data_IF_154651250891
#
_entry.id   IF_154651250891
#
_cell.length_a   1.000
_cell.length_b   1.000
_cell.length_c   1.000
_cell.angle_alpha   90.00
_cell.angle_beta   90.00
_cell.angle_gamma   90.00
#
_symmetry.space_group_name_H-M   'P 1'
#
loop_
_entity.id
_entity.type
_entity.pdbx_description
1 polymer ?
#
# COMPACT_ATOMS: atom_id res chain seq x y z
N UNK A 1 9.15 -11.97 14.66
CA UNK A 1 10.12 -11.44 14.69
C UNK A 1 11.52 -12.65 13.97
N UNK A 2 12.48 -12.51 13.68
CA UNK A 2 13.51 -13.11 12.67
C UNK A 2 14.57 -12.50 12.34
N UNK A 3 15.90 -13.38 12.45
CA UNK A 3 17.05 -12.68 11.69
C UNK A 3 17.39 -14.21 10.36
N UNK A 4 17.37 -13.13 9.40
CA UNK A 4 18.03 -13.75 7.91
C UNK A 4 18.78 -13.42 7.66
N UNK A 5 20.43 -14.13 7.57
CA UNK A 5 21.72 -14.04 7.04
C UNK A 5 21.63 -14.82 5.71
N UNK A 6 22.30 -13.18 5.10
CA UNK A 6 22.48 -13.91 3.03
C UNK A 6 23.96 -13.46 3.33
N UNK A 7 24.87 -14.30 2.31
CA UNK A 7 26.46 -13.94 2.32
C UNK A 7 26.10 -13.24 0.57
N UNK A 8 27.23 -12.02 0.69
CA UNK A 8 26.72 -11.20 -0.70
C UNK A 8 28.27 -10.78 -1.11
N UNK A 9 28.90 -11.81 -1.67
CA UNK A 9 30.47 -11.59 -1.87
C UNK A 9 30.59 -11.45 -0.41
N UNK A 10 31.59 -10.55 0.18
CA UNK A 10 32.94 -10.05 0.92
C UNK A 10 31.69 -9.78 2.35
N UNK A 11 29.93 -9.41 2.26
CA UNK A 11 29.24 -9.05 2.98
C UNK A 11 28.42 -9.76 3.71
N UNK A 12 28.28 -9.72 4.52
CA UNK A 12 27.38 -10.44 5.35
C UNK A 12 26.55 -9.41 5.76
N UNK A 13 24.99 -9.62 4.83
CA UNK A 13 23.63 -9.01 5.03
C UNK A 13 22.72 -9.60 5.88
N UNK A 14 21.99 -8.95 6.48
CA UNK A 14 21.75 -9.15 7.92
C UNK A 14 19.98 -8.84 8.08
N UNK A 15 19.16 -9.28 7.48
CA UNK A 15 17.93 -8.84 7.87
C UNK A 15 17.10 -9.43 9.13
N UNK A 16 17.03 -8.40 9.90
CA UNK A 16 15.84 -8.11 11.09
C UNK A 16 14.68 -8.11 11.02
N UNK A 17 13.78 -8.99 11.52
CA UNK A 17 12.30 -8.62 11.24
C UNK A 17 11.95 -8.73 12.95
N UNK A 18 11.04 -7.04 12.73
CA UNK A 18 10.66 -6.91 14.09
C UNK A 18 9.27 -7.07 14.29
N UNK A 19 8.65 -6.59 15.42
CA UNK A 19 7.16 -6.84 15.54
C UNK A 19 7.36 -5.14 16.24
N UNK A 20 6.50 -4.31 15.70
CA UNK A 20 6.28 -3.06 16.06
C UNK A 20 5.73 -2.26 16.83
N UNK A 21 4.50 -3.00 17.44
CA UNK A 21 3.17 -3.06 17.81
C UNK A 21 2.14 -2.11 16.95
N UNK A 22 1.72 -0.42 17.00
CA UNK A 22 0.85 0.08 16.30
C UNK A 22 2.24 1.33 16.06
N UNK A 23 3.08 1.47 16.35
CA UNK A 23 4.31 2.52 15.26
C UNK A 23 4.15 1.72 14.01
N UNK A 24 4.78 2.23 13.15
CA UNK A 24 5.17 1.96 11.76
C UNK A 24 6.83 1.33 11.93
N UNK A 25 7.03 1.91 13.34
CA UNK A 25 8.73 1.29 13.70
C UNK A 25 9.67 1.00 13.24
N UNK A 26 10.08 2.28 12.12
CA UNK A 26 11.09 2.45 11.28
C UNK A 26 12.45 2.78 12.85
N UNK A 27 12.52 3.63 13.15
CA UNK A 27 13.24 4.49 14.46
C UNK A 27 13.82 2.98 15.58
N UNK A 28 12.92 2.31 15.82
CA UNK A 28 12.68 0.78 16.85
C UNK A 28 13.25 0.28 16.21
N UNK A 29 13.39 -0.22 15.33
CA UNK A 29 13.67 -1.10 13.78
C UNK A 29 15.39 -0.79 13.86
N UNK A 30 15.60 0.40 13.41
CA UNK A 30 17.05 1.11 13.33
C UNK A 30 17.86 0.68 14.43
N UNK A 31 17.54 1.07 15.61
CA UNK A 31 17.78 1.29 17.09
C UNK A 31 18.31 -0.02 17.37
N UNK A 32 17.63 -1.27 17.15
CA UNK A 32 17.50 -2.70 17.63
C UNK A 32 18.65 -2.96 16.56
N UNK A 33 18.52 -2.72 15.60
CA UNK A 33 19.45 -3.06 14.41
C UNK A 33 20.99 -2.70 14.52
N UNK A 34 20.77 -1.54 14.83
CA UNK A 34 22.23 -0.66 15.35
C UNK A 34 23.01 -1.82 16.83
N UNK A 35 22.10 -1.76 17.55
CA UNK A 35 22.45 -3.08 18.60
C UNK A 35 22.54 -4.39 17.82
N UNK A 36 22.31 -5.16 17.25
CA UNK A 36 22.41 -6.33 16.75
C UNK A 36 23.60 -5.96 16.08
N UNK A 37 23.87 -4.98 15.35
CA UNK A 37 25.13 -5.00 14.15
C UNK A 37 26.31 -5.10 15.28
N UNK A 38 26.46 -3.89 16.32
CA UNK A 38 27.62 -4.04 17.49
C UNK A 38 28.00 -5.41 17.85
N UNK A 39 27.18 -5.99 18.29
CA UNK A 39 26.88 -6.91 18.66
C UNK A 39 27.88 -8.30 17.78
N UNK A 40 27.33 -8.38 16.52
CA UNK A 40 28.05 -9.31 15.47
C UNK A 40 29.53 -9.18 15.46
N UNK A 41 29.63 -7.47 15.32
CA UNK A 41 30.63 -7.07 14.50
C UNK A 41 31.88 -7.28 15.77
N UNK A 42 31.52 -7.26 17.14
CA UNK A 42 32.46 -7.75 18.23
C UNK A 42 32.54 -9.20 18.49
N UNK A 43 31.49 -9.92 18.08
CA UNK A 43 32.43 -11.31 17.54
C UNK A 43 32.96 -11.89 16.22
N UNK A 44 32.98 -10.72 15.71
CA UNK A 44 33.59 -11.39 14.20
C UNK A 44 34.91 -10.71 13.67
N UNK A 45 35.21 -10.38 12.65
CA UNK A 45 36.34 -9.40 11.65
C UNK A 45 36.18 -8.54 10.80
N UNK A 46 34.47 -8.18 11.22
CA UNK A 46 34.20 -7.57 10.89
C UNK A 46 34.99 -5.86 10.55
N UNK A 47 35.68 -5.43 8.88
CA UNK A 47 35.95 -4.43 9.05
C UNK A 47 35.64 -3.05 8.75
N UNK A 48 34.02 -3.04 8.56
CA UNK A 48 32.83 -2.16 8.69
C UNK A 48 31.58 -2.71 8.60
N UNK A 49 31.02 -2.20 9.39
CA UNK A 49 29.38 -2.26 9.53
C UNK A 49 28.34 -1.01 9.68
N UNK A 50 27.41 -0.92 8.87
CA UNK A 50 26.06 0.10 8.41
C UNK A 50 24.44 -0.67 8.72
N UNK A 51 23.95 0.29 9.08
CA UNK A 51 22.80 -0.30 9.43
C UNK A 51 21.81 0.74 8.35
N UNK A 52 21.02 -0.15 7.61
CA UNK A 52 20.56 0.44 6.33
C UNK A 52 21.51 0.77 5.36
N UNK A 53 21.02 -0.27 4.48
CA UNK A 53 22.06 -0.38 3.02
C UNK A 53 21.31 -0.92 1.70
N UNK A 54 20.57 -2.28 2.10
CA UNK A 54 19.72 -3.30 1.33
C UNK A 54 18.15 -3.05 1.33
N UNK A 55 17.83 -2.75 2.96
CA UNK A 55 16.63 -2.23 3.06
C UNK A 55 16.56 -1.46 2.73
N UNK A 56 16.64 0.09 1.87
CA UNK A 56 16.49 1.49 1.21
C UNK A 56 14.91 1.68 1.29
N UNK A 57 14.31 2.44 2.44
CA UNK A 57 13.75 3.12 2.41
C UNK A 57 12.73 3.83 1.58
N UNK A 58 11.54 4.03 1.33
CA UNK A 58 11.01 4.54 0.16
C UNK A 58 11.31 4.22 -1.35
N UNK A 59 11.38 2.59 -1.29
CA UNK A 59 11.29 2.11 -2.66
C UNK A 59 10.73 0.88 -3.09
N UNK A 60 9.56 0.72 -4.07
CA UNK A 60 9.19 -0.67 -4.46
C UNK A 60 10.27 -1.37 -5.24
N UNK A 61 10.08 -2.46 -4.41
CA UNK A 61 11.17 -3.79 -3.96
C UNK A 61 10.57 -5.26 -4.31
N UNK A 62 10.77 -6.09 -5.12
CA UNK A 62 10.14 -7.72 -5.08
C UNK A 62 9.97 -8.00 -3.49
N UNK A 63 10.90 -7.88 -3.58
CA UNK A 63 11.47 -8.74 -1.92
C UNK A 63 10.08 -8.15 -0.87
N UNK A 64 9.98 -6.81 -0.89
CA UNK A 64 8.83 -6.40 -0.28
C UNK A 64 7.99 -7.28 -0.60
N UNK A 65 7.40 -7.07 -2.22
CA UNK A 65 6.13 -7.66 -2.68
C UNK A 65 5.89 -9.47 -2.53
N UNK A 66 7.13 -10.09 -2.26
CA UNK A 66 6.83 -11.45 -2.24
C UNK A 66 7.26 -11.91 -0.03
N UNK A 67 7.94 -11.28 0.73
CA UNK A 67 8.23 -11.79 1.76
C UNK A 67 7.23 -10.66 2.82
N UNK A 68 6.61 -9.56 2.01
CA UNK A 68 6.21 -8.49 2.61
C UNK A 68 7.18 -7.50 3.70
N UNK A 69 6.74 -6.48 4.13
CA UNK A 69 7.02 -5.29 5.17
C UNK A 69 6.33 -4.52 5.48
N UNK A 70 6.11 -4.44 6.97
CA UNK A 70 5.03 -3.65 7.66
C UNK A 70 3.90 -4.68 8.20
N UNK A 71 2.58 -4.36 7.24
CA UNK A 71 1.59 -4.82 7.73
C UNK A 71 1.04 -5.40 6.18
N UNK A 72 1.05 -7.10 6.45
CA UNK A 72 0.14 -7.45 4.58
C UNK A 72 -1.04 -7.58 5.14
N UNK A 73 -2.01 -7.32 3.87
CA UNK A 73 -3.65 -7.11 4.27
C UNK A 73 -4.23 -7.83 2.89
N UNK A 74 -5.09 -8.49 3.30
CA UNK A 74 -5.92 -9.07 1.50
C UNK A 74 -7.24 -8.73 2.24
N UNK A 75 -8.01 -7.72 0.86
CA UNK A 75 -9.59 -6.87 0.94
C UNK A 75 -10.15 -7.88 0.05
N UNK A 76 -11.06 -8.19 0.34
CA UNK A 76 -11.97 -8.80 -0.59
C UNK A 76 -13.30 -8.44 -0.33
N UNK A 77 -14.33 -8.50 -1.86
CA UNK A 77 -16.03 -8.29 -1.41
C UNK A 77 -16.12 -9.19 -2.94
N UNK A 78 -17.94 -9.99 -2.89
CA UNK A 78 -18.48 -9.94 -4.01
C UNK A 78 -19.46 -9.15 -4.14
N UNK A 79 -19.56 -8.28 -5.54
CA UNK A 79 -20.57 -7.26 -5.83
C UNK A 79 -21.66 -7.85 -6.92
N UNK A 80 -22.23 -7.64 -6.41
CA UNK A 80 -23.87 -8.40 -7.35
C UNK A 80 -23.62 -7.43 -8.40
N UNK A 81 -23.99 -8.36 -9.80
CA UNK A 81 -24.55 -7.41 -11.02
C UNK A 81 -25.35 -6.70 -11.47
N UNK A 82 -25.97 -6.39 -10.04
CA UNK A 82 -27.37 -5.57 -10.22
C UNK A 82 -27.09 -4.22 -9.77
N UNK A 83 -26.27 -4.60 -8.56
CA UNK A 83 -25.41 -3.49 -7.81
C UNK A 83 -24.34 -2.64 -8.98
N UNK A 84 -23.79 -3.28 -9.51
CA UNK A 84 -22.71 -2.59 -10.11
C UNK A 84 -23.25 -2.00 -11.77
N UNK A 85 -24.44 -2.66 -12.16
CA UNK A 85 -24.77 -2.11 -13.40
C UNK A 85 -25.93 -0.58 -12.95
N UNK A 86 -26.48 -0.61 -11.60
CA UNK A 86 -27.06 0.35 -11.13
C UNK A 86 -26.04 1.72 -10.33
N UNK A 87 -24.85 1.40 -9.97
CA UNK A 87 -24.04 2.10 -9.37
C UNK A 87 -22.91 2.75 -10.30
N UNK A 88 -22.00 1.50 -10.88
CA UNK A 88 -21.38 2.02 -11.64
C UNK A 88 -21.00 1.72 -13.23
N UNK A 89 -22.56 1.13 -13.35
CA UNK A 89 -22.99 1.42 -15.34
C UNK A 89 -22.50 0.57 -16.01
N UNK A 90 -21.42 -0.55 -14.81
CA UNK A 90 -20.45 -1.46 -15.80
C UNK A 90 -21.28 -3.14 -15.52
N UNK A 91 -21.22 -3.83 -16.18
CA UNK A 91 -21.33 -5.35 -15.87
C UNK A 91 -19.53 -5.99 -15.35
N UNK A 92 -20.04 -7.22 -14.64
CA UNK A 92 -18.80 -7.95 -14.42
C UNK A 92 -17.46 -8.18 -15.19
N UNK A 93 -18.31 -8.45 -15.96
CA UNK A 93 -17.44 -9.10 -17.61
C UNK A 93 -16.71 -7.71 -17.98
N UNK A 94 -17.26 -6.47 -17.85
CA UNK A 94 -16.70 -5.16 -18.21
C UNK A 94 -15.18 -5.20 -17.45
N UNK A 95 -15.18 -5.33 -16.09
CA UNK A 95 -14.16 -5.25 -15.48
C UNK A 95 -13.32 -6.03 -15.55
N UNK A 96 -13.35 -7.34 -15.81
CA UNK A 96 -12.50 -8.42 -15.82
C UNK A 96 -12.08 -7.93 -17.34
N UNK A 97 -12.51 -7.74 -18.38
CA UNK A 97 -11.98 -7.49 -19.61
C UNK A 97 -10.80 -6.47 -19.51
N UNK A 98 -10.77 -5.45 -19.06
CA UNK A 98 -10.41 -3.88 -18.73
C UNK A 98 -9.21 -4.75 -18.01
N UNK A 99 -9.23 -5.36 -16.84
CA UNK A 99 -8.15 -5.77 -15.46
C UNK A 99 -7.32 -6.61 -16.23
N UNK A 100 -7.98 -7.32 -17.38
CA UNK A 100 -6.44 -8.56 -18.12
C UNK A 100 -6.11 -7.74 -19.15
N UNK A 101 -6.45 -6.56 -19.72
CA UNK A 101 -5.34 -5.21 -20.41
C UNK A 101 -4.54 -4.59 -19.89
N UNK A 102 -4.96 -4.54 -18.26
CA UNK A 102 -3.83 -3.98 -17.20
C UNK A 102 -3.06 -4.76 -16.63
N UNK A 103 -2.89 -6.07 -16.61
CA UNK A 103 -2.44 -6.82 -16.31
C UNK A 103 -1.16 -7.60 -17.63
N UNK A 104 -1.63 -7.34 -18.51
CA UNK A 104 -0.56 -7.56 -20.15
C UNK A 104 -0.04 -6.00 -20.04
N UNK A 105 -0.37 -5.11 -19.64
CA UNK A 105 0.53 -3.72 -19.88
C UNK A 105 1.83 -3.89 -18.88
N UNK A 106 0.97 -3.84 -17.23
CA UNK A 106 2.14 -3.97 -16.12
C UNK A 106 3.10 -5.40 -16.62
N UNK A 107 2.52 -6.01 -17.12
CA UNK A 107 4.01 -7.25 -17.30
C UNK A 107 4.98 -6.62 -18.53
N UNK A 108 4.01 -6.28 -19.41
CA UNK A 108 5.06 -5.45 -20.10
C UNK A 108 5.68 -4.50 -19.46
N UNK A 109 5.86 -3.52 -18.33
CA UNK A 109 6.09 -2.66 -18.34
C UNK A 109 7.37 -3.29 -17.00
N UNK A 110 7.32 -4.44 -16.50
CA UNK A 110 7.55 -4.34 -15.65
C UNK A 110 7.45 -3.94 -13.78
N UNK A 111 6.18 -3.50 -14.02
CA UNK A 111 6.31 -3.06 -12.91
C UNK A 111 5.82 -3.80 -11.70
N UNK A 112 6.40 -3.75 -10.38
CA UNK A 112 5.80 -4.22 -9.22
C UNK A 112 4.57 -4.01 -7.88
N UNK A 113 3.53 -3.45 -9.51
CA UNK A 113 2.56 -2.22 -8.74
C UNK A 113 1.33 -2.74 -9.65
N UNK A 114 0.79 -4.03 -8.89
CA UNK A 114 -0.62 -4.63 -10.04
C UNK A 114 -1.94 -3.84 -9.68
N UNK A 115 -1.88 -3.13 -8.60
CA UNK A 115 -3.25 -2.07 -8.77
C UNK A 115 -3.05 -0.94 -9.56
N UNK A 116 -4.25 0.01 -9.48
CA UNK A 116 -4.58 0.58 -10.49
C UNK A 116 -4.22 2.16 -10.15
N UNK A 117 -4.64 2.60 -9.64
CA UNK A 117 -4.42 3.86 -8.50
C UNK A 117 -4.26 3.61 -6.91
N UNK A 118 -4.22 2.74 -6.48
CA UNK A 118 -3.54 2.66 -4.88
C UNK A 118 -2.44 4.07 -4.04
N UNK A 119 -1.67 4.68 -5.06
CA UNK A 119 -1.13 5.40 -4.97
C UNK A 119 -1.73 6.92 -4.29
N UNK A 120 -3.12 7.13 -4.91
CA UNK A 120 -3.81 8.05 -4.79
C UNK A 120 -4.70 8.23 -3.68
N UNK A 121 -5.39 6.75 -3.44
CA UNK A 121 -5.69 6.51 -1.97
C UNK A 121 -4.51 7.10 -1.33
N UNK A 122 -3.69 6.01 -0.80
CA UNK A 122 -2.93 5.32 0.08
C UNK A 122 -2.33 7.26 0.52
N UNK A 123 -2.03 8.35 -0.82
CA UNK A 123 -0.94 9.27 -0.40
C UNK A 123 -2.42 10.61 0.34
N UNK A 124 -3.57 10.26 0.06
CA UNK A 124 -4.40 11.41 0.42
C UNK A 124 -4.69 10.78 2.27
N UNK A 125 -4.87 9.16 1.64
CA UNK A 125 -4.79 8.90 4.19
C UNK A 125 -3.85 9.50 4.24
N UNK A 126 -2.50 9.12 3.78
CA UNK A 126 -1.31 8.98 4.69
C UNK A 126 -1.14 11.09 5.27
N UNK A 127 -1.58 11.81 4.41
CA UNK A 127 -1.33 13.31 4.04
C UNK A 127 -2.18 13.53 5.59
N UNK A 128 -3.62 12.97 5.32
CA UNK A 128 -4.48 13.54 6.28
C UNK A 128 -4.24 12.31 7.71
N UNK A 129 -3.68 11.29 7.93
CA UNK A 129 -3.59 10.52 9.08
C UNK A 129 -1.91 10.88 9.68
N UNK A 130 -1.30 11.51 9.30
CA UNK A 130 -0.07 12.04 9.49
C UNK A 130 1.00 10.78 9.50
N UNK A 131 0.66 9.85 8.44
CA UNK A 131 1.68 9.02 8.28
C UNK A 131 3.35 9.86 7.23
N UNK A 132 4.20 8.59 6.95
CA UNK A 132 5.29 9.21 6.49
C UNK A 132 4.84 8.61 4.57
N UNK A 133 4.01 10.19 4.51
CA UNK A 133 3.61 10.01 2.63
C UNK A 133 4.77 9.12 1.63
N UNK A 134 6.20 9.59 1.99
CA UNK A 134 7.41 8.92 0.76
C UNK A 134 7.27 7.11 0.96
N UNK A 135 6.32 6.87 1.94
CA UNK A 135 6.59 5.34 1.79
C UNK A 135 5.11 4.71 1.01
N UNK A 136 4.31 5.57 0.49
CA UNK A 136 3.58 5.56 -1.10
C UNK A 136 4.79 4.48 -2.12
N UNK A 137 5.36 5.03 -2.02
CA UNK A 137 6.17 4.28 -3.02
C UNK A 137 6.73 2.43 -2.93
N UNK A 138 6.50 2.22 -1.52
CA UNK A 138 6.38 0.70 -1.20
C UNK A 138 4.73 0.19 -0.91
N UNK A 139 4.23 1.17 -0.49
CA UNK A 139 2.56 0.69 0.25
C UNK A 139 1.63 0.88 -0.98
N UNK A 140 1.83 1.06 -2.08
CA UNK A 140 1.68 1.23 -3.17
C UNK A 140 1.85 0.21 -4.08
N UNK A 141 2.52 -0.86 -3.77
CA UNK A 141 2.74 -2.24 -4.61
C UNK A 141 1.84 -3.14 -3.95
N UNK A 142 0.87 -3.90 -5.13
CA UNK A 142 0.29 -5.19 -4.60
C UNK A 142 -0.47 -5.89 -5.66
N UNK A 143 -1.10 -6.50 -5.38
CA UNK A 143 -2.22 -7.38 -6.53
C UNK A 143 -3.27 -7.20 -6.58
N UNK A 144 -4.20 -7.06 -7.33
CA UNK A 144 -5.73 -6.61 -8.02
C UNK A 144 -6.06 -8.18 -8.61
N UNK A 145 -7.03 -8.51 -8.40
CA UNK A 145 -7.76 -10.01 -8.74
C UNK A 145 -9.09 -9.27 -8.94
N UNK A 146 -9.41 -9.48 -10.22
CA UNK A 146 -11.46 -9.51 -10.90
C UNK A 146 -11.33 -10.92 -11.37
N UNK A 147 -12.80 -11.58 -10.96
CA UNK A 147 -13.71 -13.08 -11.36
C UNK A 147 -14.74 -12.42 -11.57
N UNK A 148 -15.38 -12.81 -12.70
CA UNK A 148 -16.55 -13.42 -12.92
C UNK A 148 -17.01 -14.70 -12.00
N UNK A 149 -17.67 -14.89 -11.09
CA UNK A 149 -18.24 -16.08 -10.23
C UNK A 149 -19.29 -16.76 -10.95
N UNK A 150 -19.39 -17.63 -10.36
CA UNK A 150 -20.63 -18.72 -11.28
C UNK A 150 -21.96 -18.47 -11.58
N UNK A 151 -22.16 -17.44 -10.32
CA UNK A 151 -23.61 -17.14 -10.03
C UNK A 151 -24.02 -15.56 -11.03
N UNK A 152 -22.57 -14.84 -11.28
CA UNK A 152 -22.91 -14.21 -12.63
C UNK A 152 -22.13 -12.68 -12.24
N UNK A 153 -22.03 -12.98 -10.73
CA UNK A 153 -21.14 -11.43 -9.97
C UNK A 153 -19.73 -11.19 -9.95
N UNK A 154 -19.82 -9.62 -9.79
CA UNK A 154 -18.01 -9.73 -9.55
C UNK A 154 -17.24 -10.15 -8.31
N UNK A 155 -16.19 -10.74 -8.10
CA UNK A 155 -15.49 -10.88 -7.41
C UNK A 155 -13.96 -9.94 -7.39
N UNK A 156 -14.24 -9.66 -6.65
CA UNK A 156 -12.89 -8.83 -6.51
C UNK A 156 -11.98 -9.02 -5.04
N UNK A 157 -10.86 -8.44 -5.54
CA UNK A 157 -9.97 -8.46 -4.04
C UNK A 157 -7.81 -7.81 -4.34
N UNK A 158 -7.64 -7.39 -3.19
CA UNK A 158 -7.27 -6.51 -3.51
C UNK A 158 -5.82 -6.83 -2.49
N UNK A 159 -4.74 -7.42 -2.94
CA UNK A 159 -3.39 -7.59 -1.49
C UNK A 159 -2.46 -6.65 -1.69
N UNK A 160 -2.00 -6.16 -0.34
CA UNK A 160 -1.07 -5.26 -0.29
C UNK A 160 0.04 -5.67 0.82
N UNK A 161 0.88 -6.36 0.15
CA UNK A 161 1.65 -7.11 1.01
C UNK A 161 2.81 -6.62 2.13
N UNK A 162 2.77 -5.21 1.49
CA UNK A 162 3.58 -4.41 2.21
C UNK A 162 3.02 -2.79 2.77
N UNK A 163 1.92 -2.37 3.59
CA UNK A 163 1.89 -1.68 3.82
C UNK A 163 2.70 -1.15 5.48
N UNK A 164 3.23 0.33 5.59
CA UNK A 164 4.20 0.86 6.19
C UNK A 164 3.48 1.70 7.08
N UNK A 165 2.40 1.66 8.03
CA UNK A 165 1.66 2.75 8.43
C UNK A 165 1.96 2.21 9.84
N UNK A 166 1.02 3.11 11.24
CA UNK A 166 0.98 3.28 12.39
C UNK A 166 -0.16 4.05 13.03
N UNK A 167 -0.30 3.83 14.34
CA UNK A 167 -1.50 4.50 14.92
C UNK A 167 -0.90 5.20 16.16
N UNK A 168 0.26 5.12 16.19
CA UNK A 168 1.04 5.62 17.09
C UNK A 168 2.81 6.44 16.77
N UNK A 169 2.94 7.52 17.26
CA UNK A 169 4.36 8.25 16.93
C UNK A 169 4.58 8.60 15.52
N UNK A 170 5.68 9.28 15.40
CA UNK A 170 6.28 10.25 13.75
C UNK A 170 4.53 11.26 14.08
N UNK A 171 4.04 11.70 12.98
CA UNK A 171 2.74 12.35 12.66
C UNK A 171 1.29 12.09 13.18
N UNK A 172 1.20 10.85 13.87
CA UNK A 172 -0.36 10.41 13.63
C UNK A 172 -0.72 11.20 15.02
N UNK A 173 0.55 11.59 16.25
CA UNK A 173 -0.24 12.48 17.71
C UNK A 173 -0.30 13.51 17.36
N UNK A 174 -0.27 14.93 15.99
CA UNK A 174 -0.38 16.16 15.73
C UNK A 174 -1.40 16.70 15.20
N UNK A 175 -1.98 17.52 15.91
CA UNK A 175 -3.49 18.09 15.10
C UNK A 175 -4.27 17.45 14.69
N UNK A 176 -4.59 18.14 13.62
CA UNK A 176 -5.72 17.66 12.35
C UNK A 176 -5.05 15.82 12.01
N UNK A 177 -4.47 15.33 11.94
CA UNK A 177 -3.80 14.12 11.97
C UNK A 177 -4.20 13.63 13.09
N UNK A 178 -4.70 13.62 14.33
CA UNK A 178 -4.88 12.76 15.34
C UNK A 178 -6.21 12.89 15.20
N UNK A 179 -7.00 13.82 15.00
CA UNK A 179 -8.54 13.75 14.64
C UNK A 179 -8.89 13.03 13.51
N UNK A 180 -8.14 13.11 12.45
CA UNK A 180 -8.25 12.05 10.86
C UNK A 180 -8.39 10.26 11.75
N UNK A 181 -7.57 10.60 12.50
CA UNK A 181 -7.26 8.94 13.27
C UNK A 181 -8.25 8.70 14.27
N UNK A 182 -9.20 9.80 14.36
CA UNK A 182 -9.84 9.78 15.63
C UNK A 182 -11.73 9.29 14.70
N UNK A 183 -11.76 9.86 13.84
CA UNK A 183 -12.69 9.72 13.07
C UNK A 183 -12.64 8.40 12.39
N UNK A 184 -11.48 8.38 12.13
CA UNK A 184 -11.58 6.07 11.33
C UNK A 184 -12.02 5.73 12.47
N UNK A 185 -11.39 6.00 14.04
CA UNK A 185 -11.40 5.10 15.27
C UNK A 185 -10.41 3.83 15.46
N UNK A 186 -9.47 4.68 14.97
CA UNK A 186 -7.89 4.09 15.10
C UNK A 186 -7.02 4.09 15.81
N UNK A 187 -7.11 5.64 16.44
CA UNK A 187 -6.23 6.30 17.20
C UNK A 187 -5.60 5.62 18.10
N UNK A 188 -4.34 5.41 18.27
CA UNK A 188 -4.15 4.75 19.58
C UNK A 188 -3.64 3.09 19.99
N UNK A 189 -2.98 2.87 21.18
CA UNK A 189 -2.62 1.20 20.40
C UNK A 189 -4.00 0.58 20.56
N UNK A 190 -3.59 -0.69 19.67
CA UNK A 190 -4.57 -1.31 19.09
C UNK A 190 -5.29 -1.37 17.35
N UNK A 191 -4.97 0.00 17.11
CA UNK A 191 -5.61 0.36 15.92
C UNK A 191 -5.01 0.26 14.46
N UNK A 192 -3.69 -0.25 14.40
CA UNK A 192 -2.91 -0.29 13.59
C UNK A 192 -3.13 -1.34 12.52
N UNK A 193 -3.70 -2.55 13.05
CA UNK A 193 -4.07 -3.47 11.80
C UNK A 193 -5.60 -3.03 10.98
N UNK A 194 -6.92 -2.19 12.06
CA UNK A 194 -8.01 -1.94 11.58
C UNK A 194 -7.71 -0.66 10.47
N UNK A 195 -6.08 -0.30 11.01
CA UNK A 195 -6.16 0.73 10.18
C UNK A 195 -5.87 0.49 8.62
N UNK A 196 -4.99 -0.73 8.52
CA UNK A 196 -4.42 -1.56 7.19
C UNK A 196 -5.39 -2.12 6.45
N UNK A 197 -6.26 -2.42 7.23
CA UNK A 197 -7.50 -2.78 6.69
C UNK A 197 -9.06 -1.81 5.88
N UNK A 198 -8.89 -0.97 6.24
CA UNK A 198 -9.63 0.42 5.68
C UNK A 198 -8.84 1.22 4.83
N UNK A 199 -7.47 0.92 4.68
CA UNK A 199 -7.10 1.51 3.69
C UNK A 199 -6.51 0.49 2.59
N UNK A 200 -6.58 -0.93 3.04
CA UNK A 200 -7.04 -1.55 1.91
C UNK A 200 -8.71 -1.56 0.89
N UNK A 201 -9.20 -1.43 1.79
CA UNK A 201 -11.08 -1.12 1.19
C UNK A 201 -10.79 0.25 0.81
N UNK A 202 -10.05 0.78 0.78
CA UNK A 202 -9.79 2.55 0.24
C UNK A 202 -9.23 2.18 -1.46
N UNK A 203 -8.66 1.46 -1.36
CA UNK A 203 -7.28 0.89 -2.68
C UNK A 203 -8.66 0.11 -3.51
N UNK A 204 -9.10 -0.70 -2.78
CA UNK A 204 -9.95 -1.87 -3.56
C UNK A 204 -11.75 -1.07 -4.25
N UNK A 205 -11.57 0.09 -3.91
CA UNK A 205 -12.57 0.84 -3.77
C UNK A 205 -12.28 1.99 -4.86
N UNK A 206 -11.46 2.18 -4.83
CA UNK A 206 -10.82 3.08 -5.95
C UNK A 206 -10.35 2.49 -7.04
N UNK A 207 -9.77 1.15 -7.21
CA UNK A 207 -9.97 0.80 -8.26
C UNK A 207 -10.54 0.33 -9.11
N UNK A 208 -11.89 -0.13 -8.16
CA UNK A 208 -13.03 -0.54 -9.01
C UNK A 208 -13.41 0.98 -9.32
N UNK A 209 -13.56 1.79 -8.88
CA UNK A 209 -14.11 3.28 -9.56
C UNK A 209 -13.75 3.79 -10.83
N UNK A 210 -12.32 3.28 -10.80
CA UNK A 210 -11.65 4.06 -11.60
C UNK A 210 -11.69 3.36 -12.69
N UNK A 211 -11.11 2.10 -12.92
CA UNK A 211 -11.64 0.65 -13.81
C UNK A 211 -13.33 0.76 -14.47
N UNK A 212 -14.29 1.14 -14.06
CA UNK A 212 -15.43 1.19 -14.18
C UNK A 212 -15.69 2.42 -14.74
N UNK A 213 -14.92 3.91 -14.54
CA UNK A 213 -14.84 5.03 -14.93
C UNK A 213 -14.65 4.61 -16.87
N UNK A 214 -13.19 3.90 -16.65
CA UNK A 214 -12.59 3.82 -18.49
C UNK A 214 -13.62 3.10 -19.25
N UNK A 215 -14.40 2.18 -18.56
CA UNK A 215 -15.24 0.99 -18.85
C UNK A 215 -16.34 2.11 -19.94
N UNK A 216 -16.82 3.17 -18.88
CA UNK A 216 -18.31 3.66 -19.40
C UNK A 216 -17.59 5.14 -20.42
N UNK A 217 -16.36 5.20 -20.33
CA UNK A 217 -15.61 6.56 -20.94
C UNK A 217 -15.58 7.69 -20.33
N UNK A 218 -16.13 7.70 -18.77
CA UNK A 218 -16.61 9.37 -18.04
C UNK A 218 -15.72 10.04 -17.24
N UNK A 219 -14.30 8.73 -17.27
CA UNK A 219 -13.21 9.37 -16.67
C UNK A 219 -12.62 10.71 -17.06
N UNK A 220 -12.89 11.24 -18.47
CA UNK A 220 -12.50 12.83 -18.57
C UNK A 220 -13.43 13.58 -18.66
N UNK A 221 -14.78 13.29 -18.86
CA UNK A 221 -15.60 13.87 -18.11
C UNK A 221 -15.73 14.42 -16.77
N UNK A 222 -15.43 13.55 -15.74
CA UNK A 222 -15.44 13.86 -14.44
C UNK A 222 -14.20 14.47 -14.59
N UNK A 223 -13.02 14.40 -14.84
CA UNK A 223 -11.78 15.41 -14.71
C UNK A 223 -11.95 16.96 -14.87
N UNK A 224 -12.71 16.91 -16.02
CA UNK A 224 -13.23 18.16 -16.76
C UNK A 224 -13.87 19.06 -15.12
N UNK A 225 -14.77 18.36 -15.15
CA UNK A 225 -15.85 18.79 -14.16
C UNK A 225 -15.70 19.06 -12.80
N UNK A 226 -14.68 17.89 -12.36
CA UNK A 226 -14.17 17.78 -10.62
C UNK A 226 -12.90 18.32 -10.63
N UNK A 227 -11.93 18.37 -11.45
CA UNK A 227 -10.93 18.04 -11.22
C UNK A 227 -9.84 19.97 -11.13
N UNK A 228 -11.28 20.81 -11.75
CA UNK A 228 -10.69 22.01 -10.87
C UNK A 228 -9.46 22.50 -12.36
N UNK A 229 -10.02 22.04 -13.61
CA UNK A 229 -9.14 22.02 -14.39
C UNK A 229 -8.81 23.33 -14.99
N UNK A 230 -9.79 24.74 -15.00
CA UNK A 230 -9.35 26.08 -15.42
C UNK A 230 -9.33 26.82 -14.31
N UNK A 231 -7.68 26.82 -14.03
CA UNK A 231 -7.76 28.23 -13.43
C UNK A 231 -7.65 29.35 -13.89
N UNK A 232 -9.16 30.13 -13.69
CA UNK A 232 -8.97 31.68 -14.70
C UNK A 232 -10.12 31.68 -15.37
N UNK A 233 -11.25 31.16 -15.36
CA UNK A 233 -12.27 32.12 -15.76
C UNK A 233 -12.66 33.12 -14.73
N UNK A 234 -12.22 34.54 -15.18
CA UNK A 234 -12.69 35.65 -14.60
C UNK A 234 -13.88 35.79 -14.43
N UNK A 235 -14.77 36.12 -13.38
CA UNK A 235 -15.75 36.15 -13.13
C UNK A 235 -16.37 37.84 -13.50
#
# INVERSE_FOLDING_TARGET
VAVEPELVGRRLVLRLVFATGDAIGINMAARASELCSELVARSTEAERRYVHGEDVEKRANARALHAGRGRSVVCDVRLPRALLAQQLRVSPEDLVAIHASYQIGFARLGTHNGLVQAANGLAAVFLACGQDVAYVTESATGFLELACTSEGDLYASAHLPSLLVGTVGGGTGQGTAAECLDILGVRGAGGANLFAELLAATVLAGDLSLLASFCTHEFVAAHERLGRNRPGDPA
#
